data_IF_541558905464
#
_entry.id   IF_541558905464
#
_cell.length_a   1.000
_cell.length_b   1.000
_cell.length_c   1.000
_cell.angle_alpha   90.00
_cell.angle_beta   90.00
_cell.angle_gamma   90.00
#
_symmetry.space_group_name_H-M   'P 1'
#
loop_
_entity.id
_entity.type
_entity.pdbx_description
1 polymer ?
#
# COMPACT_ATOMS: atom_id res chain seq x y z
N UNK A 1 -15.34 17.53 22.14
CA UNK A 1 -14.46 16.86 20.88
C UNK A 1 -15.42 16.17 20.29
N UNK A 2 -15.44 16.13 18.94
CA UNK A 2 -16.27 15.35 17.87
C UNK A 2 -15.59 14.89 16.95
N UNK A 3 -14.94 13.26 16.68
CA UNK A 3 -14.43 13.46 15.20
C UNK A 3 -15.24 13.30 14.05
N UNK A 4 -14.95 13.82 12.60
CA UNK A 4 -15.18 14.03 11.66
C UNK A 4 -14.16 13.85 10.77
N UNK A 5 -15.43 12.97 10.26
CA UNK A 5 -14.89 11.90 8.55
C UNK A 5 -14.10 12.76 7.92
N UNK A 6 -12.99 12.74 7.24
CA UNK A 6 -12.06 13.95 6.66
C UNK A 6 -12.47 13.67 5.19
N UNK A 7 -13.72 12.58 4.54
CA UNK A 7 -14.55 12.87 3.50
C UNK A 7 -15.46 13.30 3.38
N UNK A 8 -16.06 13.80 5.48
CA UNK A 8 -17.49 14.39 4.89
C UNK A 8 -17.33 16.12 5.07
N UNK A 9 -15.74 16.20 5.02
CA UNK A 9 -15.21 17.82 5.34
C UNK A 9 -14.37 18.43 4.00
N UNK A 10 -14.69 19.63 3.90
CA UNK A 10 -13.43 19.90 2.89
C UNK A 10 -13.20 21.38 3.30
N UNK A 11 -12.08 21.72 3.35
CA UNK A 11 -11.48 22.91 3.66
C UNK A 11 -11.10 24.06 2.15
N UNK A 12 -12.18 24.76 1.99
CA UNK A 12 -12.21 26.30 1.29
C UNK A 12 -11.44 27.45 1.73
N UNK A 13 -10.83 27.53 0.68
CA UNK A 13 -10.31 28.86 0.10
C UNK A 13 -11.08 29.78 -0.79
N UNK A 14 -11.40 30.64 -0.47
CA UNK A 14 -12.51 32.10 -1.08
C UNK A 14 -11.75 33.14 -1.40
N UNK A 15 -11.07 33.14 -2.60
CA UNK A 15 -10.50 34.51 -3.12
C UNK A 15 -11.58 35.46 -3.70
N UNK A 16 -11.64 36.82 -2.71
CA UNK A 16 -12.46 37.51 -2.95
C UNK A 16 -12.07 39.02 -3.53
N UNK A 17 -12.09 39.60 -4.65
CA UNK A 17 -11.69 40.55 -5.00
C UNK A 17 -12.22 42.37 -4.42
N UNK A 18 -11.87 42.60 -3.84
CA UNK A 18 -12.36 43.88 -3.18
C UNK A 18 -11.73 45.33 -3.61
N UNK A 19 -12.64 46.03 -4.12
CA UNK A 19 -12.23 47.59 -4.54
C UNK A 19 -11.77 48.28 -3.59
N UNK A 20 -10.29 48.62 -3.41
CA UNK A 20 -9.70 49.85 -2.19
C UNK A 20 -10.53 50.63 -3.18
N UNK A 21 -11.16 51.77 -2.29
CA UNK A 21 -11.97 53.06 -2.65
C UNK A 21 -10.90 54.14 -2.33
N UNK A 22 -10.34 54.81 -3.65
CA UNK A 22 -9.42 55.60 -3.20
C UNK A 22 -8.17 55.48 -3.88
N UNK A 23 -7.73 54.45 -4.56
CA UNK A 23 -6.86 53.91 -5.32
C UNK A 23 -6.89 54.02 -7.27
N UNK A 24 -5.37 54.24 -7.53
CA UNK A 24 -5.60 54.13 -9.37
C UNK A 24 -5.98 52.91 -9.64
N UNK A 25 -7.03 52.64 -10.50
CA UNK A 25 -7.50 51.64 -10.72
C UNK A 25 -6.59 50.53 -11.74
N UNK A 26 -5.06 50.55 -11.44
CA UNK A 26 -4.18 49.43 -11.44
C UNK A 26 -3.87 48.76 -10.38
N UNK A 27 -4.20 49.24 -9.38
CA UNK A 27 -3.83 48.47 -7.61
C UNK A 27 -4.92 48.58 -7.07
N UNK A 28 -6.62 49.06 -7.63
CA UNK A 28 -7.32 48.93 -7.01
C UNK A 28 -8.08 47.86 -6.38
N UNK A 29 -7.39 46.79 -6.06
CA UNK A 29 -7.81 45.35 -5.54
C UNK A 29 -7.08 45.00 -4.97
N UNK A 30 -7.44 44.56 -3.65
CA UNK A 30 -7.17 43.65 -2.63
C UNK A 30 -7.54 42.36 -2.75
N UNK A 31 -6.99 41.37 -2.75
CA UNK A 31 -7.23 39.88 -2.70
C UNK A 31 -7.48 39.62 -1.08
N UNK A 32 -8.72 39.47 -0.99
CA UNK A 32 -9.51 38.95 0.41
C UNK A 32 -9.35 37.68 0.73
N UNK A 33 -8.67 36.71 1.58
CA UNK A 33 -8.92 35.49 1.36
C UNK A 33 -9.68 35.20 2.51
N UNK A 34 -10.33 34.19 2.50
CA UNK A 34 -11.47 33.67 3.49
C UNK A 34 -11.55 32.16 3.37
N UNK A 35 -11.23 31.71 4.56
CA UNK A 35 -11.22 30.29 4.64
C UNK A 35 -12.32 29.58 5.47
N UNK A 36 -12.85 28.68 5.33
CA UNK A 36 -13.90 27.97 5.73
C UNK A 36 -14.13 26.24 5.49
N UNK A 37 -14.54 26.15 6.40
CA UNK A 37 -15.00 24.28 6.18
C UNK A 37 -16.29 24.31 5.78
N UNK A 38 -16.37 23.21 4.83
CA UNK A 38 -18.19 22.37 4.38
C UNK A 38 -17.91 21.25 4.86
N UNK A 39 -19.33 21.23 5.85
CA UNK A 39 -19.52 19.08 5.97
C UNK A 39 -20.56 19.57 5.32
N UNK A 40 -20.35 17.78 4.61
CA UNK A 40 -21.74 17.57 4.05
C UNK A 40 -22.21 16.22 5.14
N UNK A 41 -23.04 15.68 5.47
CA UNK A 41 -23.53 14.36 6.35
C UNK A 41 -23.48 13.13 4.94
N UNK A 42 -23.46 13.15 3.68
CA UNK A 42 -23.41 12.15 2.54
C UNK A 42 -21.96 12.17 1.77
N UNK A 43 -21.16 13.18 2.27
CA UNK A 43 -19.75 13.27 1.49
C UNK A 43 -19.75 14.05 0.72
N UNK A 44 -18.56 14.94 0.36
CA UNK A 44 -18.21 15.37 -0.06
C UNK A 44 -17.75 14.96 -1.58
N UNK A 45 -18.02 15.20 -2.97
CA UNK A 45 -17.11 14.77 -4.08
C UNK A 45 -16.13 15.52 -4.33
N UNK A 46 -15.04 15.36 -5.00
CA UNK A 46 -13.54 15.81 -5.30
C UNK A 46 -13.96 17.13 -6.16
N UNK A 47 -14.57 16.89 -7.42
CA UNK A 47 -14.88 17.59 -7.94
C UNK A 47 -16.25 18.67 -8.27
N UNK A 48 -16.67 18.62 -6.58
CA UNK A 48 -17.53 19.98 -6.28
C UNK A 48 -17.38 20.73 -5.97
N UNK A 49 -17.56 22.15 -7.12
CA UNK A 49 -17.12 23.19 -6.72
C UNK A 49 -18.33 23.57 -4.95
N UNK A 50 -17.68 24.94 -5.08
CA UNK A 50 -18.35 25.48 -3.71
C UNK A 50 -19.65 25.79 -3.05
N UNK A 51 -20.16 25.48 -3.77
CA UNK A 51 -21.94 25.26 -4.18
C UNK A 51 -22.49 24.41 -3.76
N UNK A 52 -21.93 23.27 -3.22
CA UNK A 52 -22.24 22.14 -2.77
C UNK A 52 -22.74 22.01 -1.46
N UNK A 53 -24.01 22.46 -1.31
CA UNK A 53 -25.42 22.55 0.02
C UNK A 53 -24.25 21.73 0.86
N UNK A 54 -23.83 22.17 2.17
CA UNK A 54 -23.36 22.05 3.45
C UNK A 54 -23.33 22.91 4.88
N UNK A 55 -22.83 22.80 5.81
CA UNK A 55 -22.71 23.22 6.71
C UNK A 55 -21.21 23.97 6.90
N UNK A 56 -21.74 25.15 6.66
CA UNK A 56 -20.06 26.12 6.77
C UNK A 56 -19.25 25.93 8.26
N UNK A 57 -18.72 25.88 8.47
CA UNK A 57 -17.79 25.78 9.99
C UNK A 57 -16.72 27.01 9.57
N UNK A 58 -16.30 27.46 10.77
CA UNK A 58 -15.46 28.49 10.66
C UNK A 58 -13.86 27.47 10.53
N UNK A 59 -12.82 27.89 10.67
CA UNK A 59 -11.22 27.52 10.62
C UNK A 59 -11.07 27.40 12.52
N UNK A 60 -11.46 28.16 12.86
CA UNK A 60 -11.15 27.95 14.25
C UNK A 60 -12.26 26.93 15.31
N UNK A 61 -12.66 26.24 14.67
CA UNK A 61 -13.84 25.21 14.85
C UNK A 61 -13.48 23.80 14.80
N UNK A 62 -12.48 23.85 14.01
CA UNK A 62 -11.60 22.54 13.44
C UNK A 62 -10.17 22.20 13.72
N UNK A 63 -9.79 21.57 14.49
CA UNK A 63 -8.22 21.09 14.40
C UNK A 63 -8.27 20.17 13.04
N UNK A 64 -7.28 20.53 12.40
CA UNK A 64 -7.05 19.55 11.05
C UNK A 64 -5.89 19.87 10.77
N UNK A 65 -5.09 18.61 10.97
CA UNK A 65 -3.84 18.00 10.49
C UNK A 65 -3.50 17.11 9.21
N UNK A 66 -3.42 18.27 8.09
CA UNK A 66 -3.38 16.99 6.71
C UNK A 66 -2.01 16.35 6.94
N UNK A 67 -1.65 15.48 6.07
CA UNK A 67 -0.58 14.72 5.49
C UNK A 67 0.84 15.96 5.32
N UNK A 68 0.23 16.67 4.58
CA UNK A 68 1.11 17.80 3.98
C UNK A 68 1.54 16.90 2.13
N UNK A 69 1.06 15.93 1.93
CA UNK A 69 1.10 15.41 0.57
C UNK A 69 0.18 16.16 -0.05
N UNK A 70 -0.15 16.67 -0.97
CA UNK A 70 -1.15 17.50 -1.60
C UNK A 70 -0.95 16.96 -3.52
N UNK A 71 -2.16 16.78 -3.93
CA UNK A 71 -2.11 16.26 -5.39
C UNK A 71 -2.11 17.70 -6.16
N UNK A 72 -1.34 18.08 -6.67
CA UNK A 72 -1.03 19.29 -7.61
C UNK A 72 -2.60 19.57 -8.45
N UNK A 73 -2.90 18.43 -9.10
CA UNK A 73 -3.85 18.50 -10.39
C UNK A 73 -5.40 18.98 -9.64
N UNK A 74 -5.71 18.05 -8.60
CA UNK A 74 -7.13 17.95 -7.46
C UNK A 74 -6.90 19.13 -6.56
N UNK A 75 -5.78 19.36 -6.38
CA UNK A 75 -5.78 19.86 -4.89
C UNK A 75 -6.30 19.26 -3.60
N UNK A 76 -6.18 17.65 -3.69
CA UNK A 76 -6.52 16.42 -2.83
C UNK A 76 -5.71 16.47 -1.78
N UNK A 77 -5.88 15.83 -0.46
CA UNK A 77 -4.55 16.24 0.48
C UNK A 77 -4.68 14.33 0.59
N UNK A 78 -3.49 14.02 0.04
CA UNK A 78 -2.85 12.21 0.00
C UNK A 78 -2.38 11.87 0.74
N UNK A 79 -2.89 10.61 0.87
CA UNK A 79 -2.34 9.47 2.17
C UNK A 79 -0.73 9.50 2.36
N UNK A 80 -0.29 9.39 3.10
CA UNK A 80 1.32 8.27 2.66
C UNK A 80 1.08 7.21 2.20
N UNK A 81 0.25 6.50 2.39
CA UNK A 81 -0.07 5.00 1.59
C UNK A 81 -0.37 5.41 0.27
N UNK A 82 -0.78 6.58 -0.44
CA UNK A 82 -1.11 6.45 -1.59
C UNK A 82 0.40 6.11 -2.74
N UNK A 83 1.66 6.30 -2.06
CA UNK A 83 3.03 5.81 -2.58
C UNK A 83 2.61 4.59 -3.13
N UNK A 84 2.58 3.49 -2.03
CA UNK A 84 1.91 1.77 -2.14
C UNK A 84 1.06 1.12 -2.87
N UNK A 85 0.00 2.05 -3.18
CA UNK A 85 -1.04 1.53 -4.15
C UNK A 85 -0.38 0.58 -5.63
N UNK A 86 0.61 1.29 -6.30
CA UNK A 86 1.19 1.04 -7.74
C UNK A 86 1.38 -0.14 -7.41
N UNK A 87 2.64 -0.59 -6.13
CA UNK A 87 3.32 -1.90 -5.77
C UNK A 87 2.10 -2.66 -5.26
N UNK A 88 1.78 -2.40 -4.43
CA UNK A 88 0.55 -3.37 -3.88
C UNK A 88 -0.50 -4.00 -5.18
N UNK A 89 -0.84 -3.27 -6.02
CA UNK A 89 -1.74 -3.87 -7.07
C UNK A 89 -1.28 -4.52 -7.72
N UNK A 90 1.08 -4.50 -8.11
CA UNK A 90 1.46 -4.95 -8.48
C UNK A 90 1.72 -6.26 -8.14
N UNK A 91 2.03 -6.25 -6.83
CA UNK A 91 2.41 -7.75 -6.24
C UNK A 91 0.97 -8.66 -6.01
N UNK A 92 -0.18 -8.38 -5.98
CA UNK A 92 -1.42 -8.60 -5.62
C UNK A 92 -1.61 -9.61 -7.23
N UNK A 93 -1.25 -9.03 -8.28
CA UNK A 93 -1.15 -9.33 -9.81
C UNK A 93 0.00 -10.46 -9.95
N UNK A 94 0.90 -10.06 -9.45
CA UNK A 94 1.80 -11.51 -9.83
C UNK A 94 1.77 -12.60 -8.58
N UNK A 95 0.79 -12.38 -7.64
CA UNK A 95 1.06 -13.19 -6.49
C UNK A 95 -0.17 -13.92 -6.97
N UNK A 96 -1.45 -13.74 -7.62
CA UNK A 96 -2.25 -14.47 -8.48
C UNK A 96 -2.10 -15.24 -10.08
N UNK A 97 -1.08 -14.54 -10.68
CA UNK A 97 -0.54 -14.84 -11.60
C UNK A 97 0.48 -16.25 -11.54
N UNK A 98 1.25 -16.17 -10.49
CA UNK A 98 2.09 -17.21 -9.99
C UNK A 98 1.02 -18.61 -9.93
N UNK A 99 0.30 -18.35 -8.43
CA UNK A 99 -1.27 -19.51 -9.07
C UNK A 99 -1.67 -20.14 -9.95
N UNK A 100 -1.78 -19.43 -10.61
CA UNK A 100 -2.77 -19.59 -12.13
C UNK A 100 -1.49 -20.74 -12.85
N UNK A 101 -0.46 -19.62 -12.40
CA UNK A 101 0.47 -20.23 -13.97
C UNK A 101 1.11 -21.57 -13.24
N UNK A 102 1.27 -22.27 -11.78
CA UNK A 102 1.36 -22.90 -11.05
C UNK A 102 0.54 -24.13 -11.45
N UNK A 103 -0.99 -24.16 -11.24
CA UNK A 103 -2.51 -24.59 -11.57
C UNK A 103 -1.89 -24.85 -13.02
N UNK A 104 -2.28 -23.63 -13.86
CA UNK A 104 -2.19 -24.49 -14.91
C UNK A 104 -0.60 -25.27 -16.17
N UNK A 105 0.54 -25.06 -15.37
CA UNK A 105 1.51 -25.43 -15.94
C UNK A 105 2.02 -26.97 -15.56
N UNK A 106 1.84 -26.62 -13.72
CA UNK A 106 2.73 -27.57 -13.30
C UNK A 106 2.39 -28.94 -13.31
N UNK A 107 0.74 -29.47 -13.68
CA UNK A 107 0.73 -30.80 -13.98
C UNK A 107 1.25 -30.87 -15.28
N UNK A 108 1.96 -32.24 -15.92
CA UNK A 108 1.89 -32.54 -17.16
C UNK A 108 0.72 -32.75 -17.74
N UNK A 109 0.33 -32.23 -19.07
CA UNK A 109 -0.10 -32.06 -19.84
C UNK A 109 0.04 -33.50 -21.00
N UNK A 110 -1.76 -34.18 -20.82
CA UNK A 110 -1.68 -35.20 -21.95
C UNK A 110 -2.26 -34.60 -23.04
N UNK A 111 -1.34 -35.24 -24.38
CA UNK A 111 -1.96 -35.08 -25.91
C UNK A 111 -2.57 -36.53 -25.79
N UNK A 112 -3.58 -37.00 -26.28
CA UNK A 112 -4.10 -37.98 -27.10
C UNK A 112 -4.70 -38.08 -28.16
N UNK A 113 -4.09 -38.81 -29.36
CA UNK A 113 -3.72 -39.14 -30.60
C UNK A 113 -4.24 -39.95 -31.03
N UNK A 114 -6.03 -39.42 -31.17
CA UNK A 114 -7.17 -41.04 -31.82
C UNK A 114 -7.00 -40.99 -33.02
N UNK A 115 -7.03 -42.32 -33.46
CA UNK A 115 -7.35 -43.00 -34.44
C UNK A 115 -8.67 -42.30 -34.99
N UNK A 116 -8.80 -41.97 -35.97
CA UNK A 116 -10.27 -41.94 -36.32
C UNK A 116 -10.07 -42.49 -37.84
N UNK A 117 -9.22 -43.38 -38.44
CA UNK A 117 -9.62 -44.43 -39.34
C UNK A 117 -10.03 -43.33 -40.45
N UNK A 118 -10.33 -43.83 -41.87
CA UNK A 118 -11.37 -43.52 -42.76
C UNK A 118 -12.60 -42.97 -42.26
N UNK A 119 -12.66 -42.70 -41.04
CA UNK A 119 -13.75 -41.49 -40.92
C UNK A 119 -14.12 -40.64 -42.44
N UNK A 120 -15.11 -40.31 -42.82
CA UNK A 120 -15.45 -38.80 -42.88
C UNK A 120 -15.48 -37.86 -42.23
N UNK A 121 -14.90 -36.42 -42.47
CA UNK A 121 -14.39 -35.67 -41.68
C UNK A 121 -15.39 -34.78 -40.62
N UNK A 122 -16.23 -34.72 -41.09
CA UNK A 122 -18.01 -34.59 -39.83
C UNK A 122 -18.06 -35.99 -39.40
N UNK A 123 -17.79 -36.75 -39.01
CA UNK A 123 -18.15 -38.25 -38.25
C UNK A 123 -16.92 -38.28 -37.26
N UNK A 124 -15.68 -38.02 -37.97
CA UNK A 124 -14.67 -37.99 -37.06
C UNK A 124 -14.56 -37.13 -35.94
N UNK A 125 -15.22 -35.49 -36.78
CA UNK A 125 -15.38 -34.03 -35.35
C UNK A 125 -16.32 -34.74 -34.61
N UNK A 126 -17.02 -35.47 -35.13
CA UNK A 126 -18.12 -35.92 -33.95
C UNK A 126 -17.83 -36.82 -33.08
N UNK A 127 -17.41 -37.77 -33.26
CA UNK A 127 -16.68 -38.78 -32.53
C UNK A 127 -15.43 -38.09 -31.38
N UNK A 128 -14.86 -37.27 -32.18
CA UNK A 128 -13.50 -36.63 -31.42
C UNK A 128 -14.60 -35.63 -30.02
N UNK A 129 -15.49 -35.16 -30.39
CA UNK A 129 -16.12 -33.98 -29.59
C UNK A 129 -17.09 -35.31 -28.25
N UNK A 130 -17.67 -36.18 -28.39
CA UNK A 130 -18.51 -37.12 -27.93
C UNK A 130 -17.10 -37.81 -27.14
N UNK A 131 -16.13 -38.34 -27.62
CA UNK A 131 -15.23 -38.61 -26.80
C UNK A 131 -14.48 -37.47 -25.80
N UNK A 132 -14.52 -36.25 -26.21
CA UNK A 132 -13.72 -35.21 -25.42
C UNK A 132 -15.32 -34.99 -24.39
N UNK A 133 -16.52 -34.86 -24.49
CA UNK A 133 -17.21 -34.49 -23.81
C UNK A 133 -17.55 -35.59 -22.28
N UNK A 134 -17.02 -36.58 -23.01
CA UNK A 134 -16.84 -37.54 -21.71
C UNK A 134 -15.84 -38.11 -20.68
N UNK A 135 -14.56 -37.15 -21.26
CA UNK A 135 -13.47 -37.93 -20.52
C UNK A 135 -13.03 -36.27 -19.75
N UNK A 136 -13.57 -34.71 -20.53
CA UNK A 136 -12.92 -33.42 -20.16
C UNK A 136 -13.31 -32.76 -18.94
N UNK A 137 -12.64 -33.09 -17.76
CA UNK A 137 -12.58 -32.09 -16.53
C UNK A 137 -11.90 -30.70 -17.16
N UNK A 138 -12.75 -29.94 -16.19
CA UNK A 138 -12.43 -28.36 -16.16
C UNK A 138 -12.18 -27.98 -14.34
N UNK A 139 -11.28 -27.67 -14.06
CA UNK A 139 -10.53 -26.79 -12.71
C UNK A 139 -10.86 -25.46 -12.96
N UNK A 140 -11.27 -24.73 -12.02
CA UNK A 140 -11.81 -23.55 -12.17
C UNK A 140 -11.14 -22.56 -10.65
N UNK A 141 -10.12 -21.79 -10.93
CA UNK A 141 -9.98 -20.63 -10.08
C UNK A 141 -10.34 -19.81 -9.77
N UNK A 142 -11.01 -19.42 -9.10
CA UNK A 142 -11.92 -18.48 -7.88
C UNK A 142 -10.82 -17.26 -7.38
N UNK A 143 -10.43 -16.43 -8.12
CA UNK A 143 -9.30 -15.20 -7.86
C UNK A 143 -9.85 -14.31 -6.87
N UNK A 144 -11.16 -14.44 -5.95
CA UNK A 144 -11.96 -13.93 -4.65
C UNK A 144 -11.89 -14.53 -3.92
N UNK A 145 -12.12 -15.54 -3.65
CA UNK A 145 -12.09 -16.86 -2.47
C UNK A 145 -10.80 -17.55 -2.77
N UNK A 146 -10.03 -17.68 -3.76
CA UNK A 146 -8.78 -18.14 -3.44
C UNK A 146 -9.02 -20.10 -3.94
N UNK A 147 -10.19 -20.34 -3.89
CA UNK A 147 -10.45 -21.65 -3.84
C UNK A 147 -10.63 -22.18 -5.35
N UNK A 148 -10.08 -23.20 -5.44
CA UNK A 148 -9.84 -24.03 -6.52
C UNK A 148 -11.52 -25.39 -6.22
N UNK A 149 -12.57 -25.00 -7.22
CA UNK A 149 -13.46 -25.78 -7.50
C UNK A 149 -13.23 -26.30 -8.69
N UNK A 150 -13.61 -27.75 -8.42
CA UNK A 150 -14.18 -29.13 -9.35
C UNK A 150 -15.16 -29.38 -9.70
N UNK A 151 -15.61 -28.97 -11.11
CA UNK A 151 -17.17 -29.46 -11.03
C UNK A 151 -17.43 -30.42 -11.70
N UNK A 152 -16.62 -31.40 -11.24
CA UNK A 152 -16.70 -32.82 -11.52
C UNK A 152 -16.14 -33.95 -10.44
N UNK A 153 -16.35 -34.86 -10.56
CA UNK A 153 -15.76 -35.68 -9.37
C UNK A 153 -14.89 -36.63 -10.04
N UNK A 154 -14.19 -36.18 -10.44
CA UNK A 154 -12.88 -36.81 -11.14
C UNK A 154 -11.72 -36.43 -11.11
N UNK A 155 -10.80 -36.20 -10.66
CA UNK A 155 -9.47 -36.33 -10.58
C UNK A 155 -8.56 -36.56 -11.93
N UNK A 156 -8.84 -35.76 -12.58
CA UNK A 156 -8.00 -35.79 -14.05
C UNK A 156 -7.27 -34.33 -13.76
N UNK A 157 -5.99 -34.28 -15.03
CA UNK A 157 -5.05 -33.01 -15.37
C UNK A 157 -5.77 -31.87 -16.50
N UNK A 158 -5.68 -30.73 -16.27
CA UNK A 158 -6.08 -29.72 -16.28
C UNK A 158 -6.42 -29.35 -17.43
N UNK A 159 -5.55 -30.00 -18.37
CA UNK A 159 -6.23 -30.09 -19.93
C UNK A 159 -5.04 -30.64 -21.05
N UNK A 160 -6.21 -32.13 -21.18
CA UNK A 160 -5.45 -32.69 -22.10
C UNK A 160 -5.95 -32.26 -23.41
N UNK A 161 -4.73 -33.14 -24.41
CA UNK A 161 -4.91 -32.41 -25.70
C UNK A 161 -5.93 -33.55 -26.41
N UNK A 162 -6.85 -33.30 -27.27
CA UNK A 162 -7.28 -34.44 -28.20
C UNK A 162 -7.18 -33.96 -29.85
N UNK A 163 -6.21 -34.72 -30.39
CA UNK A 163 -5.98 -34.71 -31.59
C UNK A 163 -6.60 -35.66 -32.90
N UNK A 164 -6.94 -35.42 -33.87
CA UNK A 164 -7.12 -36.80 -34.43
C UNK A 164 -6.16 -36.95 -35.32
N UNK A 165 -5.84 -38.16 -35.56
CA UNK A 165 -4.99 -38.89 -36.47
C UNK A 165 -5.48 -39.31 -37.84
N UNK A 166 -5.23 -39.02 -38.70
CA UNK A 166 -5.68 -39.99 -39.54
C UNK A 166 -4.24 -40.04 -40.71
N UNK A 167 -4.46 -41.45 -40.95
CA UNK A 167 -3.34 -43.30 -41.53
C UNK A 167 -1.87 -43.13 -41.07
N UNK A 168 -1.96 -43.98 -40.90
CA UNK A 168 -0.13 -44.55 -40.56
C UNK A 168 0.16 -45.53 -39.82
N UNK A 169 -0.69 -46.57 -39.50
CA UNK A 169 -0.74 -47.54 -38.89
C UNK A 169 -0.07 -47.74 -37.13
N UNK A 170 -0.26 -46.68 -36.06
CA UNK A 170 -0.12 -46.49 -35.22
C UNK A 170 -0.88 -46.60 -33.92
N UNK A 171 -2.08 -46.91 -34.12
CA UNK A 171 -3.26 -46.93 -33.17
C UNK A 171 -3.48 -45.16 -32.40
N UNK A 172 -3.72 -45.44 -31.36
CA UNK A 172 -4.34 -44.54 -30.43
C UNK A 172 -2.92 -44.28 -29.89
N UNK A 173 -2.53 -43.02 -29.36
CA UNK A 173 -1.41 -42.82 -29.16
C UNK A 173 -1.72 -41.52 -27.96
N UNK A 174 -0.56 -41.71 -26.60
CA UNK A 174 -0.92 -40.83 -25.62
C UNK A 174 0.18 -40.16 -25.19
N UNK A 175 0.35 -38.89 -25.59
CA UNK A 175 2.18 -38.42 -25.01
C UNK A 175 2.15 -37.34 -23.89
N UNK A 176 2.61 -37.43 -23.21
CA UNK A 176 3.00 -36.33 -21.77
C UNK A 176 3.69 -34.82 -22.39
N UNK A 177 3.32 -34.03 -22.53
CA UNK A 177 4.05 -32.84 -22.42
C UNK A 177 4.51 -32.38 -20.85
N UNK A 178 6.20 -32.54 -21.14
CA UNK A 178 6.72 -31.82 -19.52
C UNK A 178 6.09 -30.93 -18.96
N UNK A 179 5.96 -30.67 -17.94
CA UNK A 179 5.32 -29.54 -16.86
C UNK A 179 6.06 -28.47 -17.35
N UNK A 180 5.86 -27.24 -16.54
CA UNK A 180 6.52 -26.21 -16.93
C UNK A 180 8.01 -26.27 -16.12
N UNK A 181 9.07 -25.44 -16.43
CA UNK A 181 10.04 -25.80 -15.60
C UNK A 181 9.94 -24.35 -14.65
N UNK A 182 11.20 -24.34 -13.47
CA UNK A 182 10.78 -23.43 -12.78
C UNK A 182 9.68 -22.98 -11.57
N UNK A 183 9.17 -23.60 -11.51
CA UNK A 183 7.53 -23.62 -10.53
C UNK A 183 7.98 -23.40 -9.16
N UNK A 184 9.76 -23.23 -8.82
CA UNK A 184 9.91 -23.16 -7.62
C UNK A 184 10.19 -21.57 -7.34
N UNK A 185 10.31 -20.80 -8.45
CA UNK A 185 10.97 -19.42 -8.31
C UNK A 185 10.05 -18.43 -8.16
N UNK A 186 10.40 -17.68 -6.57
CA UNK A 186 9.40 -16.80 -5.90
C UNK A 186 10.16 -15.49 -6.43
N UNK A 187 11.33 -15.48 -6.76
CA UNK A 187 12.04 -13.80 -6.84
C UNK A 187 11.17 -12.98 -7.00
N UNK A 188 10.83 -12.96 -7.81
CA UNK A 188 9.49 -11.74 -8.69
C UNK A 188 8.54 -11.48 -7.43
N UNK A 189 7.94 -12.00 -6.37
CA UNK A 189 6.99 -11.61 -5.31
C UNK A 189 8.01 -11.32 -4.26
N UNK A 190 9.09 -11.82 -4.36
CA UNK A 190 9.49 -11.05 -2.86
C UNK A 190 10.46 -9.64 -3.33
N UNK A 191 10.60 -9.66 -4.65
CA UNK A 191 11.17 -7.99 -5.21
C UNK A 191 10.32 -7.08 -5.38
N UNK A 192 8.83 -7.66 -5.79
CA UNK A 192 7.93 -6.19 -5.85
C UNK A 192 7.19 -6.80 -3.73
N UNK A 193 7.32 -7.02 -3.12
CA UNK A 193 7.37 -7.02 -1.74
C UNK A 193 8.13 -6.22 -1.16
N UNK A 194 9.16 -6.53 -1.60
CA UNK A 194 10.63 -5.68 -1.21
C UNK A 194 10.47 -3.92 -1.56
N UNK A 195 9.81 -4.00 -3.00
CA UNK A 195 9.22 -2.97 -3.55
C UNK A 195 8.38 -1.71 -2.71
N UNK A 196 7.08 -2.87 -1.92
CA UNK A 196 6.00 -2.15 -1.25
C UNK A 196 6.62 -1.58 -0.19
N UNK A 197 7.16 -2.57 0.50
CA UNK A 197 7.98 -1.85 1.56
C UNK A 197 8.81 -0.56 1.85
N UNK A 198 9.65 -0.82 0.39
CA UNK A 198 10.36 0.52 0.26
C UNK A 198 9.54 1.84 0.06
N UNK A 199 8.53 1.42 -0.79
CA UNK A 199 7.50 2.61 -1.13
C UNK A 199 6.87 3.09 0.06
N UNK A 200 6.79 2.54 1.15
CA UNK A 200 6.54 2.57 2.82
C UNK A 200 7.43 3.39 3.50
N UNK A 201 8.35 3.26 3.17
CA UNK A 201 9.88 3.64 4.02
C UNK A 201 9.88 2.56 4.94
N UNK A 202 9.73 1.55 4.92
CA UNK A 202 9.57 0.75 5.89
C UNK A 202 10.86 -0.44 5.89
N UNK A 203 11.50 -0.62 6.79
CA UNK A 203 12.99 -1.22 6.69
C UNK A 203 12.87 -2.86 6.08
N UNK A 204 13.31 -3.42 5.07
CA UNK A 204 13.01 -4.43 4.79
C UNK A 204 13.68 -5.70 5.84
N UNK A 205 15.13 -5.55 6.88
CA UNK A 205 15.20 -6.23 7.86
C UNK A 205 13.75 -5.83 9.06
N UNK A 206 13.08 -5.51 9.19
CA UNK A 206 11.91 -5.97 10.08
C UNK A 206 11.21 -6.77 9.50
N UNK A 207 11.08 -7.51 8.29
CA UNK A 207 10.54 -8.28 7.88
C UNK A 207 11.45 -9.50 7.67
N UNK A 208 12.33 -9.97 7.70
CA UNK A 208 12.99 -11.24 7.51
C UNK A 208 13.90 -11.60 8.88
N UNK A 209 11.95 -11.69 10.00
CA UNK A 209 12.86 -11.75 11.33
C UNK A 209 12.99 -12.87 11.54
N UNK A 210 13.61 -14.04 10.50
CA UNK A 210 14.03 -15.41 10.81
C UNK A 210 15.80 -15.81 10.70
N UNK A 211 16.70 -14.82 9.89
CA UNK A 211 17.70 -14.83 10.00
C UNK A 211 18.67 -14.48 11.10
N UNK A 212 19.85 -15.18 11.45
CA UNK A 212 20.06 -15.12 12.99
C UNK A 212 21.48 -14.21 12.98
N UNK A 213 21.55 -13.31 14.02
CA UNK A 213 22.46 -12.01 14.46
C UNK A 213 23.79 -12.16 13.46
N UNK A 214 23.61 -11.51 12.45
CA UNK A 214 25.54 -11.54 11.76
C UNK A 214 25.35 -10.35 12.10
N UNK A 215 26.46 -10.24 13.02
CA UNK A 215 27.37 -8.73 13.08
C UNK A 215 27.52 -8.06 12.03
N UNK A 216 27.89 -8.17 11.09
CA UNK A 216 28.30 -7.59 9.78
C UNK A 216 26.69 -7.13 9.43
N UNK A 217 25.89 -7.19 9.21
CA UNK A 217 24.25 -6.80 9.02
C UNK A 217 23.73 -5.84 10.02
N UNK A 218 24.61 -5.42 11.60
CA UNK A 218 24.30 -4.89 12.11
C UNK A 218 24.25 -3.69 11.98
N UNK A 219 24.70 -2.93 11.45
CA UNK A 219 25.29 -1.62 10.98
C UNK A 219 24.86 -0.88 10.16
N UNK A 220 24.24 -2.03 9.01
CA UNK A 220 23.32 -1.64 7.92
C UNK A 220 21.65 -1.75 8.51
N UNK A 221 21.28 -2.81 9.25
CA UNK A 221 20.05 -2.51 10.07
C UNK A 221 19.65 -1.18 10.57
N UNK A 222 20.89 -0.68 11.10
CA UNK A 222 20.71 0.26 11.71
C UNK A 222 20.68 1.20 11.43
N UNK A 223 21.24 1.58 10.36
CA UNK A 223 20.99 2.37 8.96
C UNK A 223 19.85 2.80 8.84
N UNK A 224 18.80 1.81 8.33
CA UNK A 224 17.93 1.71 8.16
C UNK A 224 16.83 1.98 8.93
N UNK A 225 16.83 1.35 9.88
CA UNK A 225 16.57 2.10 11.57
C UNK A 225 16.37 3.39 11.53
N UNK A 226 17.57 3.86 11.56
CA UNK A 226 17.62 5.51 11.62
C UNK A 226 17.06 6.15 10.39
N UNK A 227 17.15 6.06 9.34
CA UNK A 227 15.65 6.55 8.65
C UNK A 227 13.98 5.89 8.56
N UNK A 228 13.92 5.33 9.48
CA UNK A 228 12.54 4.78 9.73
C UNK A 228 11.89 5.92 10.59
N UNK A 229 12.84 5.86 11.91
CA UNK A 229 12.76 6.64 12.85
C UNK A 229 12.47 8.11 12.89
N UNK A 230 13.82 8.83 11.82
CA UNK A 230 13.69 10.27 11.22
C UNK A 230 12.32 10.08 10.73
N UNK A 231 12.09 9.17 10.05
CA UNK A 231 10.75 9.07 9.12
C UNK A 231 9.20 9.72 9.88
N UNK A 232 9.52 8.69 11.01
CA UNK A 232 7.90 8.00 12.01
C UNK A 232 8.17 9.96 13.07
N UNK A 233 9.50 10.23 13.51
CA UNK A 233 9.68 11.61 13.98
C UNK A 233 8.70 12.81 13.55
N UNK A 234 8.94 12.83 12.06
CA UNK A 234 8.83 13.78 10.92
C UNK A 234 7.05 13.72 10.94
N UNK A 235 6.45 12.71 11.05
CA UNK A 235 4.62 12.17 10.97
C UNK A 235 4.56 12.67 12.55
N UNK A 236 5.19 11.99 13.43
CA UNK A 236 4.46 12.47 14.86
C UNK A 236 4.72 14.22 15.22
N UNK A 237 5.32 14.53 14.60
CA UNK A 237 5.42 16.25 14.90
C UNK A 237 4.97 16.74 14.01
N UNK A 238 4.43 16.59 12.98
CA UNK A 238 2.88 16.69 12.30
C UNK A 238 1.78 16.34 12.80
N UNK A 239 1.77 15.17 13.60
CA UNK A 239 0.42 14.90 14.23
C UNK A 239 0.43 15.21 15.20
N UNK A 240 1.60 16.17 16.14
CA UNK A 240 1.14 16.92 16.82
C UNK A 240 0.28 18.29 17.11
N UNK A 241 0.70 19.09 15.92
CA UNK A 241 -0.54 19.89 15.64
C UNK A 241 -1.78 20.22 15.90
N UNK A 242 -2.32 18.65 15.55
CA UNK A 242 -3.64 18.63 15.73
C UNK A 242 -3.83 18.78 17.09
N UNK A 243 -3.00 18.02 18.47
CA UNK A 243 -3.18 18.15 19.60
C UNK A 243 -3.09 19.58 20.14
N UNK A 244 -2.09 20.56 19.43
CA UNK A 244 -1.67 21.80 19.87
C UNK A 244 -2.56 22.53 19.58
N UNK A 245 -3.54 22.65 18.38
CA UNK A 245 -4.83 23.64 18.24
C UNK A 245 -5.78 22.69 19.04
N UNK A 246 -5.61 21.80 19.87
CA UNK A 246 -6.87 21.27 20.65
C UNK A 246 -6.75 21.87 21.76
N UNK A 247 -5.37 21.75 22.32
CA UNK A 247 -4.97 22.35 23.28
C UNK A 247 -5.09 23.99 23.54
N UNK A 248 -4.74 24.38 22.79
CA UNK A 248 -4.83 26.03 22.48
C UNK A 248 -6.47 26.43 22.58
N UNK A 249 -7.16 25.51 21.95
CA UNK A 249 -8.97 26.05 21.87
C UNK A 249 -9.60 25.41 23.31
N UNK A 250 -8.53 24.52 23.97
CA UNK A 250 -9.26 23.90 25.61
C UNK A 250 -8.96 24.84 26.46
N UNK A 251 -8.10 25.60 26.07
CA UNK A 251 -7.07 26.49 27.46
C UNK A 251 -7.91 27.87 27.63
N UNK A 252 -8.09 28.05 26.24
CA UNK A 252 -8.83 29.77 26.27
C UNK A 252 -10.03 29.26 26.07
N UNK A 253 -11.02 28.78 25.93
CA UNK A 253 -12.37 28.29 25.90
C UNK A 253 -12.52 27.87 27.97
N UNK A 254 -11.43 27.29 28.27
CA UNK A 254 -11.69 27.56 30.25
C UNK A 254 -11.41 28.47 30.65
N UNK A 255 -10.73 29.70 30.19
CA UNK A 255 -10.51 30.81 30.94
C UNK A 255 -9.27 30.79 31.57
N UNK A 256 -8.17 29.93 31.26
CA UNK A 256 -7.20 29.26 31.81
C UNK A 256 -5.99 30.60 31.51
N UNK A 257 -6.20 30.77 30.08
CA UNK A 257 -4.97 31.32 29.27
C UNK A 257 -5.33 32.67 28.75
N UNK A 258 -5.67 33.42 28.26
CA UNK A 258 -5.50 34.80 27.63
C UNK A 258 -5.20 34.33 25.70
N UNK A 259 -5.93 34.83 24.81
CA UNK A 259 -5.26 34.23 23.33
C UNK A 259 -3.85 35.16 22.80
N UNK A 260 -3.68 36.32 23.71
CA UNK A 260 -2.15 36.31 23.17
C UNK A 260 -1.37 35.80 24.41
N UNK A 261 -1.65 34.95 25.26
CA UNK A 261 -0.36 34.52 25.96
C UNK A 261 -0.02 33.15 25.48
N UNK A 262 -0.66 32.81 24.62
CA UNK A 262 -0.62 31.69 24.12
C UNK A 262 0.52 31.44 22.96
N UNK A 263 0.73 32.99 22.49
CA UNK A 263 1.77 32.60 21.46
C UNK A 263 3.01 32.76 22.23
N UNK A 264 3.16 33.22 23.56
CA UNK A 264 4.39 33.06 24.38
C UNK A 264 4.72 31.78 24.77
N UNK A 265 3.74 31.19 25.04
CA UNK A 265 3.36 29.61 25.54
C UNK A 265 3.90 28.57 24.26
N UNK A 266 3.46 28.95 23.34
CA UNK A 266 3.05 27.39 23.06
C UNK A 266 4.81 27.03 22.27
N UNK A 267 5.64 27.63 21.60
CA UNK A 267 7.23 27.21 22.10
C UNK A 267 7.83 26.23 23.08
N UNK A 268 7.45 26.90 24.34
CA UNK A 268 7.28 25.86 25.48
C UNK A 268 7.00 24.58 25.76
N UNK A 269 5.60 24.30 24.52
CA UNK A 269 5.00 22.59 24.61
C UNK A 269 5.47 21.79 24.08
N UNK A 270 6.12 20.80 24.54
CA UNK A 270 6.43 19.64 23.59
C UNK A 270 6.02 18.32 23.66
N UNK A 271 5.59 17.41 22.96
CA UNK A 271 4.81 16.49 22.89
C UNK A 271 5.94 15.27 23.00
N UNK A 272 6.15 14.17 24.06
CA UNK A 272 7.16 13.28 24.20
C UNK A 272 6.06 11.64 23.73
N UNK A 273 6.60 11.01 22.70
CA UNK A 273 6.11 9.77 22.33
C UNK A 273 6.76 8.64 22.98
N UNK A 274 6.55 7.56 23.08
CA UNK A 274 7.21 6.79 23.48
C UNK A 274 7.47 6.00 22.46
N UNK A 275 9.02 5.59 22.39
CA UNK A 275 10.19 5.66 21.39
C UNK A 275 9.81 3.77 21.89
N UNK A 276 9.69 2.94 20.45
CA UNK A 276 10.30 1.50 20.68
C UNK A 276 11.51 1.55 20.67
N UNK A 277 12.24 1.52 22.01
CA UNK A 277 13.40 1.89 22.05
C UNK A 277 14.07 0.59 22.37
N UNK A 278 13.83 -0.65 22.22
CA UNK A 278 14.71 -1.60 22.60
C UNK A 278 15.87 -1.56 21.67
N UNK A 279 15.95 -1.55 20.12
CA UNK A 279 16.91 -1.20 19.65
C UNK A 279 17.98 -0.03 19.89
N UNK A 280 17.36 1.23 20.12
CA UNK A 280 17.73 2.42 20.95
C UNK A 280 18.59 1.79 22.30
N UNK A 281 18.15 0.94 22.90
CA UNK A 281 18.85 0.96 24.07
C UNK A 281 19.83 -0.11 23.82
N UNK A 282 19.84 -1.23 22.94
CA UNK A 282 20.66 -2.54 22.54
C UNK A 282 21.96 -1.41 22.49
N UNK A 283 21.95 -0.68 21.27
CA UNK A 283 22.95 0.37 20.64
C UNK A 283 23.29 1.37 21.31
N UNK A 284 22.42 1.63 22.67
CA UNK A 284 23.00 2.22 23.30
C UNK A 284 23.93 1.79 24.74
N UNK A 285 23.57 0.64 25.00
CA UNK A 285 24.55 -0.16 25.64
C UNK A 285 25.47 -0.77 25.19
N UNK A 286 25.75 -1.21 23.69
CA UNK A 286 26.97 -1.33 23.19
C UNK A 286 28.13 -0.47 23.50
N UNK A 287 27.17 1.14 22.83
CA UNK A 287 28.08 2.24 23.05
C UNK A 287 28.96 2.34 24.16
N UNK A 288 28.26 2.42 25.31
CA UNK A 288 28.33 2.35 26.29
C UNK A 288 29.51 1.31 26.99
N UNK A 289 29.29 0.21 26.78
CA UNK A 289 30.46 -0.95 27.22
C UNK A 289 31.79 -0.87 26.32
N UNK A 290 31.99 0.08 24.52
CA UNK A 290 32.94 0.38 24.20
C UNK A 290 33.26 1.28 24.88
N UNK A 291 32.79 2.18 25.47
CA UNK A 291 33.31 3.48 25.80
C UNK A 291 33.90 3.51 27.28
N UNK A 292 33.12 2.47 28.19
CA UNK A 292 33.98 2.11 29.33
C UNK A 292 35.42 0.71 28.49
N UNK A 293 35.28 -0.22 28.01
CA UNK A 293 36.50 -0.46 27.26
C UNK A 293 37.73 0.40 27.01
N UNK A 294 37.71 1.51 26.16
CA UNK A 294 38.12 2.67 25.71
C UNK A 294 38.71 3.67 26.76
N UNK A 295 38.08 3.42 28.31
CA UNK A 295 38.45 4.01 29.13
C UNK A 295 39.09 3.72 29.84
N UNK A 296 38.48 2.25 30.07
CA UNK A 296 39.84 0.96 31.08
C UNK A 296 41.48 1.00 30.35
N UNK A 297 41.68 1.50 28.80
CA UNK A 297 42.45 1.16 28.33
C UNK A 297 43.70 2.19 28.07
N UNK A 298 43.05 3.62 28.58
CA UNK A 298 43.27 4.62 28.71
C UNK A 298 44.22 4.56 29.52
N UNK A 299 43.56 3.99 31.01
CA UNK A 299 43.88 4.27 32.56
C UNK A 299 45.37 3.64 32.77
N UNK A 300 45.62 2.62 31.64
CA UNK A 300 47.58 2.29 31.40
C UNK A 300 48.35 3.34 31.10
N UNK A 301 47.88 4.65 30.56
CA UNK A 301 48.36 5.33 29.87
C UNK A 301 48.79 6.54 30.74
N UNK A 302 48.04 7.13 31.95
CA UNK A 302 48.09 8.01 32.54
C UNK A 302 48.46 7.81 34.03
#
# INVERSE_FOLDING_TARGET
LRYIDPRKIKKIREVRKQRTDGMPSSFAFENKFQEYYIFNERGIHPTATSNAGGLRIATDAIAFCPSGLIDQQQNTVLSYLHKAIKPVNQLRMIEDAVVIYRIARAPERRIFYIDVGNLPKIKAEQYLRDVMARYRNKLVYDASTGEIRDDRNYMSMLEDFWLPRREGGRGTEITTLPGGQNLGEIGDIEYFQKKLYRSLNIPISRLEGGQGFNLGRAAEISRDEVKFTKFVGRLRKKFCMLFHDLLKTQLILKGVIAPDEWDSMQGDITYSFLQDGYFAELKHSEMMRERVQLAQQLEGYV
#
